data_IF_912786590308
#
_entry.id   IF_912786590308
#
_cell.length_a   1.000
_cell.length_b   1.000
_cell.length_c   1.000
_cell.angle_alpha   90.00
_cell.angle_beta   90.00
_cell.angle_gamma   90.00
#
_symmetry.space_group_name_H-M   'P 1'
#
loop_
_entity.id
_entity.type
_entity.pdbx_description
1 polymer ?
#
# COMPACT_ATOMS: atom_id res chain seq x y z
N UNK A 1 -57.27 23.57 4.10
CA UNK A 1 -55.88 24.14 4.68
C UNK A 1 -55.20 22.75 5.22
N UNK A 2 -54.41 21.75 4.23
CA UNK A 2 -53.45 21.32 3.01
C UNK A 2 -53.55 20.39 2.95
N UNK A 3 -53.71 19.82 1.72
CA UNK A 3 -53.43 18.67 0.53
C UNK A 3 -51.83 18.69 0.80
N UNK A 4 -51.16 17.49 1.55
CA UNK A 4 -50.20 17.45 1.61
C UNK A 4 -50.07 15.99 0.22
N UNK A 5 -50.21 16.59 -0.56
CA UNK A 5 -49.27 16.20 -2.07
C UNK A 5 -48.40 15.20 -2.00
N UNK A 6 -48.39 14.25 -1.58
CA UNK A 6 -47.22 13.04 -1.72
C UNK A 6 -46.98 12.57 -3.10
N UNK A 7 -46.47 14.35 -4.08
CA UNK A 7 -46.38 13.15 -5.40
C UNK A 7 -44.71 12.97 -5.38
N UNK A 8 -44.23 11.76 -4.88
CA UNK A 8 -43.37 11.30 -4.85
C UNK A 8 -42.77 11.02 -6.07
N UNK A 9 -42.89 11.72 -7.01
CA UNK A 9 -41.69 11.52 -8.17
C UNK A 9 -41.21 11.01 -8.81
N UNK A 10 -40.64 9.65 -8.31
CA UNK A 10 -39.44 8.50 -8.19
C UNK A 10 -39.23 9.17 -10.15
N UNK A 11 -38.18 10.26 -9.70
CA UNK A 11 -37.59 10.25 -10.82
C UNK A 11 -36.71 8.88 -11.04
N UNK A 12 -36.44 8.63 -12.02
CA UNK A 12 -35.98 6.96 -12.37
C UNK A 12 -34.43 8.09 -13.34
N UNK A 13 -33.00 7.47 -12.24
CA UNK A 13 -32.04 8.06 -12.66
C UNK A 13 -31.37 6.97 -13.46
N UNK A 14 -31.22 6.92 -14.85
CA UNK A 14 -30.32 5.68 -15.03
C UNK A 14 -29.31 5.48 -14.49
N UNK A 15 -28.96 4.32 -13.93
CA UNK A 15 -27.45 3.88 -13.87
C UNK A 15 -26.77 3.98 -14.77
N UNK A 16 -25.62 4.65 -14.37
CA UNK A 16 -24.63 4.94 -15.06
C UNK A 16 -23.75 3.87 -15.59
N UNK A 17 -24.27 3.24 -16.84
CA UNK A 17 -22.92 2.21 -17.19
C UNK A 17 -21.95 2.54 -17.77
N UNK A 18 -20.98 1.98 -16.59
CA UNK A 18 -19.78 2.49 -16.49
C UNK A 18 -18.71 1.01 -17.40
N UNK A 19 -17.76 1.46 -18.28
CA UNK A 19 -17.15 -0.04 -19.04
C UNK A 19 -16.53 -0.62 -17.96
N UNK A 20 -16.60 -1.92 -18.19
CA UNK A 20 -15.89 -2.67 -17.06
C UNK A 20 -14.61 -2.71 -18.27
N UNK A 21 -13.18 -2.91 -16.65
CA UNK A 21 -11.74 -2.78 -18.15
C UNK A 21 -12.03 -3.63 -18.65
N UNK A 22 -12.52 -4.85 -19.04
CA UNK A 22 -12.66 -5.74 -19.94
C UNK A 22 -13.28 -5.30 -20.89
N UNK A 23 -14.65 -4.65 -21.15
CA UNK A 23 -15.14 -3.70 -22.20
C UNK A 23 -13.58 -3.02 -22.45
N UNK A 24 -13.59 -2.05 -21.82
CA UNK A 24 -12.32 -1.20 -21.86
C UNK A 24 -11.12 -1.66 -23.28
N UNK A 25 -10.59 -3.00 -23.07
CA UNK A 25 -10.01 -3.90 -23.23
C UNK A 25 -10.76 -4.06 -24.56
N UNK A 26 -11.29 -4.81 -24.33
CA UNK A 26 -12.15 -5.51 -26.07
C UNK A 26 -12.48 -4.54 -27.00
N UNK A 27 -12.87 -3.02 -26.49
CA UNK A 27 -12.75 -2.09 -27.34
C UNK A 27 -11.26 -1.44 -27.76
N UNK A 28 -10.48 -1.32 -27.12
CA UNK A 28 -8.97 -1.35 -27.53
C UNK A 28 -8.82 -1.75 -28.69
N UNK A 29 -8.55 -3.33 -28.17
CA UNK A 29 -8.41 -4.21 -29.30
C UNK A 29 -8.68 -4.15 -30.77
N UNK A 30 -10.31 -4.01 -30.72
CA UNK A 30 -11.34 -3.64 -32.06
C UNK A 30 -10.64 -2.18 -32.48
N UNK A 31 -10.92 -1.33 -32.11
CA UNK A 31 -9.84 -0.45 -32.62
C UNK A 31 -8.52 -0.41 -33.52
N UNK A 32 -7.69 -1.31 -32.47
CA UNK A 32 -6.64 -1.82 -33.22
C UNK A 32 -6.83 -2.62 -34.54
N UNK A 33 -7.30 -3.71 -34.45
CA UNK A 33 -7.92 -4.69 -35.80
C UNK A 33 -8.25 -4.36 -36.41
N UNK A 34 -9.19 -2.64 -36.63
CA UNK A 34 -10.17 -2.02 -37.43
C UNK A 34 -9.00 -1.04 -38.37
N UNK A 35 -8.16 -0.66 -37.35
CA UNK A 35 -7.57 0.41 -38.35
C UNK A 35 -6.28 -0.50 -38.76
N UNK A 36 -6.22 -1.77 -38.70
CA UNK A 36 -5.52 -2.70 -39.32
C UNK A 36 -5.86 -3.03 -40.55
N UNK A 37 -7.09 -3.43 -40.67
CA UNK A 37 -7.82 -3.97 -41.78
C UNK A 37 -7.77 -2.91 -43.01
N UNK A 38 -8.25 -1.38 -42.32
CA UNK A 38 -8.43 -0.37 -43.29
C UNK A 38 -6.99 -0.11 -44.00
N UNK A 39 -5.84 -0.04 -43.19
CA UNK A 39 -4.62 0.10 -43.55
C UNK A 39 -4.37 -0.83 -44.48
N UNK A 40 -4.36 -2.12 -44.39
CA UNK A 40 -4.21 -3.03 -45.27
C UNK A 40 -5.36 -3.12 -46.68
N UNK A 41 -5.89 -2.28 -47.05
CA UNK A 41 -6.76 -2.26 -48.32
C UNK A 41 -6.17 -1.02 -49.10
N UNK A 42 -4.99 -0.72 -48.63
CA UNK A 42 -4.44 0.20 -49.06
C UNK A 42 -3.04 -0.32 -49.63
N UNK A 43 -2.55 0.04 -51.06
CA UNK A 43 -0.92 -0.60 -51.34
C UNK A 43 0.18 0.04 -50.91
N UNK A 44 1.42 -0.23 -50.53
CA UNK A 44 2.47 0.27 -50.24
C UNK A 44 2.91 0.81 -48.32
N UNK A 45 1.43 0.40 -47.69
CA UNK A 45 1.51 0.64 -46.30
C UNK A 45 2.40 -0.57 -45.24
N UNK A 46 3.34 -1.31 -45.99
CA UNK A 46 4.38 -2.18 -44.97
C UNK A 46 4.58 -2.15 -43.60
N UNK A 47 5.20 -1.08 -43.69
CA UNK A 47 5.78 -0.16 -42.71
C UNK A 47 4.90 -0.02 -41.26
N UNK A 48 4.04 0.89 -41.86
CA UNK A 48 2.76 1.09 -41.01
C UNK A 48 2.14 -0.36 -40.68
N UNK A 49 1.90 -0.89 -41.46
CA UNK A 49 1.27 -2.43 -40.88
C UNK A 49 2.09 -3.06 -40.30
N UNK A 50 3.24 -3.20 -40.17
CA UNK A 50 4.26 -3.55 -39.44
C UNK A 50 3.63 -3.21 -37.79
N UNK A 51 3.84 -1.99 -37.69
CA UNK A 51 3.74 -1.09 -36.51
C UNK A 51 2.42 -1.29 -35.96
N UNK A 52 1.37 -1.01 -36.85
CA UNK A 52 0.37 -1.50 -35.98
C UNK A 52 -0.07 -3.07 -35.60
N UNK A 53 0.57 -3.71 -36.67
CA UNK A 53 0.02 -5.32 -35.70
C UNK A 53 1.12 -5.84 -34.63
N UNK A 54 2.15 -4.48 -34.33
CA UNK A 54 2.41 -4.76 -32.97
C UNK A 54 1.36 -4.32 -32.15
N UNK A 55 1.03 -3.20 -32.52
CA UNK A 55 0.25 -2.65 -31.40
C UNK A 55 -0.91 -3.75 -31.20
N UNK A 56 -1.79 -3.90 -32.92
CA UNK A 56 -2.92 -5.71 -32.23
C UNK A 56 -2.33 -5.96 -31.20
N UNK A 57 -0.99 -7.04 -31.45
CA UNK A 57 -0.28 -7.83 -30.69
C UNK A 57 -0.71 -7.44 -28.99
N UNK A 58 -0.16 -6.33 -28.70
CA UNK A 58 -0.38 -6.01 -27.45
C UNK A 58 -1.19 -5.72 -26.67
N UNK A 59 -2.25 -5.13 -28.11
CA UNK A 59 -3.94 -5.43 -27.32
C UNK A 59 -4.49 -6.26 -27.10
N UNK A 60 -4.43 -7.56 -27.80
CA UNK A 60 -4.54 -8.80 -27.86
C UNK A 60 -3.59 -9.16 -26.25
N UNK A 61 -2.65 -9.33 -26.00
CA UNK A 61 -1.66 -9.50 -24.74
C UNK A 61 -2.24 -8.90 -23.58
N UNK A 62 -2.74 -7.83 -23.75
CA UNK A 62 -3.84 -7.02 -22.48
C UNK A 62 -4.65 -6.96 -22.38
N UNK A 63 -6.02 -7.80 -23.50
CA UNK A 63 -7.15 -8.52 -23.23
C UNK A 63 -7.47 -9.80 -22.41
N UNK A 64 -6.39 -10.59 -23.25
CA UNK A 64 -6.16 -12.33 -22.03
C UNK A 64 -5.55 -11.99 -20.80
N UNK A 65 -4.25 -11.05 -20.65
CA UNK A 65 -4.13 -10.68 -19.25
C UNK A 65 -5.64 -9.98 -18.21
N UNK A 66 -6.52 -9.30 -19.04
CA UNK A 66 -7.49 -9.00 -18.42
C UNK A 66 -8.59 -9.97 -18.15
N UNK A 67 -8.80 -10.76 -18.92
CA UNK A 67 -9.72 -12.00 -19.13
C UNK A 67 -9.40 -12.70 -17.95
N UNK A 68 -8.15 -13.07 -17.79
CA UNK A 68 -7.55 -13.92 -16.59
C UNK A 68 -7.43 -13.30 -15.50
N UNK A 69 -7.67 -12.13 -15.20
CA UNK A 69 -7.91 -11.55 -14.19
C UNK A 69 -9.85 -11.20 -13.64
N UNK A 70 -10.41 -11.18 -14.94
CA UNK A 70 -11.80 -11.27 -14.24
C UNK A 70 -12.14 -12.50 -13.78
N UNK A 71 -11.82 -13.85 -14.38
CA UNK A 71 -11.89 -14.70 -13.71
C UNK A 71 -11.01 -15.12 -12.35
N UNK A 72 -10.37 -14.47 -11.90
CA UNK A 72 -9.78 -14.00 -10.30
C UNK A 72 -10.59 -13.48 -9.48
N UNK A 73 -11.60 -13.98 -8.43
CA UNK A 73 -12.42 -13.59 -7.10
C UNK A 73 -11.23 -12.56 -6.79
N UNK A 74 -10.45 -12.73 -6.26
CA UNK A 74 -9.78 -12.35 -5.22
C UNK A 74 -9.32 -11.06 -5.83
N UNK A 75 -9.04 -10.75 -7.52
CA UNK A 75 -8.74 -9.75 -7.88
C UNK A 75 -9.98 -9.01 -8.25
N UNK A 76 -11.08 -9.15 -8.33
CA UNK A 76 -12.28 -8.71 -8.59
C UNK A 76 -12.36 -8.04 -7.22
N UNK A 77 -12.88 -9.30 -6.01
CA UNK A 77 -12.88 -7.82 -4.62
C UNK A 77 -12.05 -6.70 -4.02
N UNK A 78 -10.76 -7.12 -4.87
CA UNK A 78 -9.97 -5.97 -4.86
C UNK A 78 -10.27 -4.71 -5.25
N UNK A 79 -10.29 -5.04 -6.73
CA UNK A 79 -10.82 -4.25 -7.34
C UNK A 79 -11.97 -3.39 -7.07
N UNK A 80 -13.18 -4.14 -6.84
CA UNK A 80 -14.85 -3.47 -5.94
C UNK A 80 -14.15 -2.47 -4.94
N UNK A 81 -13.28 -2.86 -4.02
CA UNK A 81 -12.77 -2.43 -2.81
C UNK A 81 -11.57 -0.96 -3.68
N UNK A 82 -10.84 -1.18 -4.44
CA UNK A 82 -10.37 0.41 -4.75
C UNK A 82 -10.98 0.84 -5.62
N UNK A 83 -12.02 0.84 -6.59
CA UNK A 83 -13.08 1.17 -6.82
C UNK A 83 -13.61 2.46 -6.05
N UNK A 84 -14.85 1.49 -4.95
CA UNK A 84 -15.14 2.10 -3.41
C UNK A 84 -14.18 3.00 -3.32
N UNK A 85 -12.88 3.13 -2.98
CA UNK A 85 -11.79 3.78 -2.40
C UNK A 85 -11.65 5.31 -3.36
N UNK A 86 -12.07 5.11 -4.45
CA UNK A 86 -11.43 5.83 -5.33
C UNK A 86 -12.83 6.85 -5.82
N UNK A 87 -14.17 6.19 -5.28
CA UNK A 87 -15.33 7.14 -5.52
C UNK A 87 -15.68 7.74 -4.35
N UNK A 88 -16.83 6.93 -3.68
CA UNK A 88 -17.41 6.83 -2.49
C UNK A 88 -17.00 7.17 -0.99
N UNK A 89 -16.47 5.98 -1.17
CA UNK A 89 -14.97 5.86 -0.13
C UNK A 89 -14.22 6.56 -0.18
N UNK A 90 -13.95 7.51 -0.86
CA UNK A 90 -12.73 8.28 -0.78
C UNK A 90 -12.27 9.21 0.71
N UNK A 91 -13.43 9.50 0.69
CA UNK A 91 -13.86 10.75 1.97
C UNK A 91 -13.58 10.32 3.24
N UNK A 92 -14.24 8.83 3.37
CA UNK A 92 -14.38 8.05 4.38
C UNK A 92 -13.18 7.68 4.62
N UNK A 93 -12.25 6.83 3.74
CA UNK A 93 -10.86 6.72 3.51
C UNK A 93 -10.12 7.66 4.36
N UNK A 94 -10.04 9.09 3.48
CA UNK A 94 -9.02 10.00 3.98
C UNK A 94 -9.47 10.38 5.23
N UNK A 95 -10.83 10.38 5.94
CA UNK A 95 -10.98 10.95 6.89
C UNK A 95 -10.19 10.10 7.75
N UNK A 96 -10.34 9.04 7.98
CA UNK A 96 -9.95 7.64 8.56
C UNK A 96 -8.29 8.09 8.84
N UNK A 97 -7.57 8.49 7.86
CA UNK A 97 -6.23 8.55 8.09
C UNK A 97 -5.92 9.95 8.02
N UNK A 98 -6.28 10.65 8.12
CA UNK A 98 -5.98 12.60 8.70
C UNK A 98 -6.67 12.13 10.19
N UNK A 99 -6.91 11.16 10.65
CA UNK A 99 -7.18 11.36 12.30
C UNK A 99 -5.65 11.77 12.97
N UNK A 100 -5.98 12.78 13.36
CA UNK A 100 -5.05 13.34 14.55
C UNK A 100 -4.94 12.25 15.85
N UNK A 101 -3.67 11.60 16.00
CA UNK A 101 -3.97 11.02 17.21
C UNK A 101 -4.41 11.98 18.61
N UNK A 102 -5.36 11.00 19.28
CA UNK A 102 -5.60 11.75 20.62
C UNK A 102 -4.37 11.05 21.42
N UNK A 103 -3.68 10.61 21.12
CA UNK A 103 -2.30 10.71 22.04
C UNK A 103 -1.66 11.42 21.15
N UNK A 104 -0.52 12.58 21.38
CA UNK A 104 0.50 13.02 20.86
C UNK A 104 1.78 11.34 21.15
N UNK A 105 2.39 11.83 20.11
CA UNK A 105 3.86 11.21 20.06
C UNK A 105 5.35 11.23 21.08
N UNK A 106 5.21 10.79 21.86
CA UNK A 106 6.58 11.04 22.67
C UNK A 106 7.31 11.88 22.29
N UNK A 107 7.67 12.90 22.87
CA UNK A 107 8.60 14.16 22.43
C UNK A 107 9.81 13.54 22.75
N UNK A 108 10.84 13.33 21.68
CA UNK A 108 11.97 12.83 21.46
C UNK A 108 13.36 13.96 21.92
N UNK A 109 12.72 14.87 21.91
CA UNK A 109 13.60 16.55 21.64
C UNK A 109 14.80 16.29 22.56
N UNK A 110 14.65 15.29 23.73
CA UNK A 110 15.88 15.15 24.84
C UNK A 110 16.83 13.74 24.48
N UNK A 111 16.47 13.38 23.46
CA UNK A 111 17.61 12.14 22.44
C UNK A 111 18.06 13.08 21.81
N UNK A 112 19.49 12.36 21.58
CA UNK A 112 20.54 12.85 20.64
C UNK A 112 20.12 11.89 19.14
N UNK A 113 20.71 12.33 18.07
CA UNK A 113 20.38 11.86 16.98
C UNK A 113 20.88 9.97 16.64
N UNK A 114 22.23 9.68 17.68
CA UNK A 114 22.35 8.38 17.71
C UNK A 114 21.73 7.33 18.90
N UNK A 115 21.08 8.56 19.65
CA UNK A 115 19.82 7.55 20.58
C UNK A 115 18.87 7.68 20.09
N UNK A 116 18.16 8.30 19.07
CA UNK A 116 16.92 8.21 18.47
C UNK A 116 17.34 6.91 17.44
N UNK A 117 18.31 6.74 16.89
CA UNK A 117 18.77 5.45 16.08
C UNK A 117 19.26 4.52 16.34
N UNK A 118 19.29 4.58 17.59
CA UNK A 118 19.65 3.17 19.28
C UNK A 118 17.90 2.75 19.31
N UNK A 119 17.26 3.57 19.26
CA UNK A 119 15.95 3.55 19.83
C UNK A 119 15.06 2.84 18.57
N UNK A 120 15.24 3.43 17.70
CA UNK A 120 15.00 3.47 16.53
C UNK A 120 15.13 1.47 15.76
N UNK A 121 16.32 1.21 15.91
CA UNK A 121 17.15 -0.20 15.92
C UNK A 121 16.03 -1.08 17.28
N UNK A 122 15.73 -0.54 18.25
CA UNK A 122 15.61 -1.75 19.53
C UNK A 122 13.70 -1.71 18.96
N UNK A 123 13.26 -0.55 18.45
CA UNK A 123 11.85 -0.95 17.95
C UNK A 123 11.79 -1.59 17.11
N UNK A 124 12.32 -2.07 16.28
CA UNK A 124 12.15 -2.95 14.62
C UNK A 124 12.38 -3.75 15.17
N UNK A 125 13.59 -4.35 16.19
CA UNK A 125 13.98 -5.65 16.53
C UNK A 125 12.90 -6.49 17.49
N UNK A 126 12.15 -5.74 18.26
CA UNK A 126 10.72 -5.81 19.38
C UNK A 126 9.73 -6.50 18.49
N UNK A 127 9.10 -5.61 17.48
CA UNK A 127 8.57 -5.67 16.38
C UNK A 127 8.82 -7.24 15.53
N UNK A 128 9.98 -7.30 15.49
CA UNK A 128 10.14 -8.94 14.37
C UNK A 128 10.38 -10.22 15.94
N UNK A 129 10.37 -9.70 16.91
CA UNK A 129 10.25 -10.73 17.92
C UNK A 129 8.75 -11.12 18.05
N UNK A 130 7.88 -10.10 18.10
CA UNK A 130 6.58 -9.93 18.08
C UNK A 130 6.03 -10.72 17.14
N UNK A 131 6.41 -10.59 16.18
CA UNK A 131 6.31 -11.48 14.99
C UNK A 131 6.37 -12.92 14.66
N UNK A 132 7.81 -12.87 15.06
CA UNK A 132 8.32 -14.34 14.70
C UNK A 132 7.58 -15.64 16.08
N UNK A 133 7.33 -14.57 17.43
CA UNK A 133 6.46 -15.43 18.33
C UNK A 133 5.15 -15.49 17.96
N UNK A 134 4.30 -14.82 17.72
CA UNK A 134 3.17 -14.87 17.09
C UNK A 134 3.08 -16.08 15.96
N UNK A 135 4.28 -16.27 14.93
CA UNK A 135 4.19 -17.22 14.03
C UNK A 135 4.29 -18.19 14.95
N UNK A 136 5.19 -18.56 16.10
CA UNK A 136 5.41 -19.53 16.64
C UNK A 136 4.65 -20.47 17.30
N UNK A 137 2.94 -19.22 17.25
CA UNK A 137 1.75 -19.69 17.71
C UNK A 137 2.24 -19.67 19.66
N UNK A 138 2.78 -18.90 20.25
CA UNK A 138 2.87 -18.29 21.82
C UNK A 138 1.85 -17.15 22.10
N UNK A 139 1.31 -17.37 23.09
CA UNK A 139 0.52 -16.81 23.79
C UNK A 139 0.52 -14.45 23.96
N UNK A 140 -0.11 -14.40 23.68
CA UNK A 140 -0.24 -12.13 23.52
C UNK A 140 0.38 -12.11 24.91
N UNK A 141 0.12 -12.79 26.09
CA UNK A 141 0.55 -12.45 27.22
C UNK A 141 1.94 -12.84 27.55
N UNK A 142 2.15 -13.87 27.43
CA UNK A 142 3.40 -14.29 27.02
C UNK A 142 4.79 -13.82 26.48
N UNK A 143 4.03 -12.83 25.58
CA UNK A 143 5.12 -12.51 24.53
C UNK A 143 5.41 -10.97 25.19
N UNK A 144 4.58 -10.77 25.97
CA UNK A 144 4.60 -9.24 26.94
C UNK A 144 5.74 -9.68 27.89
N UNK A 145 5.61 -10.52 28.62
CA UNK A 145 6.39 -10.64 29.68
C UNK A 145 7.55 -11.09 28.81
N UNK A 146 8.19 -11.69 27.80
CA UNK A 146 9.76 -12.05 27.22
C UNK A 146 10.09 -10.62 26.60
N UNK A 147 8.75 -9.34 26.09
CA UNK A 147 9.61 -8.59 25.57
C UNK A 147 9.59 -7.76 26.97
N UNK A 148 9.41 -7.32 27.83
CA UNK A 148 9.63 -6.72 29.10
C UNK A 148 10.82 -7.18 29.38
N UNK A 149 11.44 -8.46 29.59
CA UNK A 149 12.82 -9.18 30.38
C UNK A 149 13.41 -8.80 28.79
N UNK A 150 13.50 -8.63 27.71
CA UNK A 150 14.60 -8.44 26.58
C UNK A 150 14.72 -6.62 26.61
N UNK A 151 13.79 -5.60 26.88
CA UNK A 151 13.92 -4.51 27.61
C UNK A 151 14.95 -4.24 28.62
N UNK A 152 14.33 -5.24 29.80
CA UNK A 152 15.60 -4.71 30.82
C UNK A 152 16.79 -5.10 30.48
N UNK A 153 17.09 -6.35 29.95
CA UNK A 153 18.47 -6.73 29.48
C UNK A 153 19.00 -5.38 28.89
N UNK A 154 18.61 -4.97 27.80
CA UNK A 154 18.61 -3.93 26.65
C UNK A 154 19.43 -2.57 27.68
N UNK A 155 18.45 -2.44 28.71
CA UNK A 155 18.79 -0.96 29.31
C UNK A 155 20.19 -1.60 30.43
N UNK A 156 19.86 -2.53 30.77
CA UNK A 156 21.05 -3.01 32.00
C UNK A 156 22.27 -3.03 31.11
N UNK A 157 22.35 -3.86 29.68
CA UNK A 157 23.48 -3.28 28.65
C UNK A 157 24.00 -2.00 28.12
N UNK A 158 23.20 -0.91 28.13
CA UNK A 158 23.37 0.27 27.84
C UNK A 158 23.76 0.80 29.47
N UNK A 159 23.58 0.73 30.55
CA UNK A 159 23.90 1.54 31.87
C UNK A 159 25.60 0.64 31.68
N UNK A 160 25.61 -0.92 31.57
CA UNK A 160 27.10 -1.28 31.98
C UNK A 160 28.10 -0.75 30.68
N UNK A 161 27.67 -0.41 29.47
CA UNK A 161 28.23 0.50 28.68
C UNK A 161 28.76 1.97 28.87
N UNK A 162 27.60 2.55 29.00
CA UNK A 162 27.98 3.52 29.83
C UNK A 162 29.40 4.05 31.40
N UNK A 163 28.65 2.73 31.69
CA UNK A 163 29.99 3.00 32.74
C UNK A 163 31.76 2.64 32.40
N UNK A 164 31.88 1.47 31.56
CA UNK A 164 32.74 1.56 30.41
C UNK A 164 33.54 2.19 29.88
N UNK A 165 32.25 3.15 28.99
CA UNK A 165 33.24 4.10 28.55
C UNK A 165 33.62 5.55 29.18
N UNK A 166 33.35 5.96 30.51
CA UNK A 166 33.36 6.83 31.82
C UNK A 166 35.02 6.82 31.99
N UNK A 167 35.31 5.57 32.39
CA UNK A 167 37.05 6.13 33.22
C UNK A 167 38.04 5.94 31.73
N UNK A 168 37.49 5.93 30.69
CA UNK A 168 38.87 6.45 29.86
C UNK A 168 38.91 7.65 29.21
N UNK A 169 37.48 8.45 29.53
CA UNK A 169 37.74 9.97 28.99
C UNK A 169 38.93 10.71 29.75
N UNK A 170 38.54 10.02 30.88
CA UNK A 170 39.38 10.94 31.96
C UNK A 170 40.40 10.57 32.24
N UNK A 171 40.77 9.62 31.62
CA UNK A 171 42.84 9.14 31.53
C UNK A 171 43.46 10.81 30.51
N UNK A 172 44.54 10.91 31.09
CA UNK A 172 45.55 11.66 30.14
C UNK A 172 46.36 11.26 29.61
N UNK A 173 46.20 9.76 29.41
CA UNK A 173 47.46 9.29 28.70
C UNK A 173 46.21 8.28 27.46
N UNK A 174 45.20 8.83 27.68
CA UNK A 174 44.73 7.65 26.53
C UNK A 174 45.09 8.13 24.98
N UNK A 175 45.28 7.90 24.25
CA UNK A 175 46.03 8.43 22.86
C UNK A 175 47.28 8.95 22.33
N UNK A 176 48.14 9.08 23.42
CA UNK A 176 49.78 8.86 23.06
C UNK A 176 50.43 8.01 22.85
N UNK A 177 49.93 7.41 21.59
CA UNK A 177 50.65 6.29 20.79
C UNK A 177 50.86 6.76 19.21
#
# INVERSE_FOLDING_TARGET
MEDVSDDDTFTFIPAQVRLTPYDRRLRELRIWEERYDELAKHPNNERRLAGLGYKVREAKKRFEEEKRRDADDGWRQRRNVDVWRAGEGREIRNASRRKVRSKPNEDLSHLTAEQKKARARGQRADANFIKRRTREGMSEADIEVALELRRRERIAKLATKSLVDRPLADNPGYGMF
#
